data_IF_535311636071
#
_entry.id   IF_535311636071
#
_cell.length_a   1.000
_cell.length_b   1.000
_cell.length_c   1.000
_cell.angle_alpha   90.00
_cell.angle_beta   90.00
_cell.angle_gamma   90.00
#
_symmetry.space_group_name_H-M   'P 1'
#
loop_
_entity.id
_entity.type
_entity.pdbx_description
1 polymer ?
#
# COMPACT_ATOMS: atom_id res chain seq x y z
N UNK A 1 -5.15 13.02 -20.32
CA UNK A 1 -5.41 12.97 -18.88
C UNK A 1 -7.31 13.16 -19.18
N UNK A 2 -7.65 14.38 -19.89
CA UNK A 2 -9.29 14.23 -19.98
C UNK A 2 -9.55 13.23 -20.83
N UNK A 3 -9.39 13.16 -22.33
CA UNK A 3 -9.65 12.01 -23.16
C UNK A 3 -9.78 11.03 -22.84
N UNK A 4 -8.48 10.04 -21.92
CA UNK A 4 -8.46 8.66 -21.30
C UNK A 4 -9.91 8.59 -20.52
N UNK A 5 -10.08 9.97 -19.64
CA UNK A 5 -11.16 10.04 -18.08
C UNK A 5 -12.83 9.72 -19.56
N UNK A 6 -12.77 10.68 -20.61
CA UNK A 6 -13.90 10.56 -21.70
C UNK A 6 -14.09 9.06 -21.59
N UNK A 7 -13.02 8.28 -22.19
CA UNK A 7 -13.24 7.11 -22.80
C UNK A 7 -13.89 5.98 -21.56
N UNK A 8 -12.78 6.20 -20.69
CA UNK A 8 -13.63 5.33 -19.51
C UNK A 8 -14.92 5.81 -19.03
N UNK A 9 -15.69 7.13 -18.85
CA UNK A 9 -17.15 7.56 -18.65
C UNK A 9 -17.45 6.64 -19.37
N UNK A 10 -17.84 7.11 -21.16
CA UNK A 10 -18.22 6.23 -22.17
C UNK A 10 -18.50 5.17 -21.40
N UNK A 11 -17.32 4.29 -21.55
CA UNK A 11 -17.13 2.87 -20.89
C UNK A 11 -17.97 2.22 -20.14
N UNK A 12 -18.28 3.55 -18.67
CA UNK A 12 -19.15 3.16 -17.58
C UNK A 12 -20.48 3.26 -17.80
N UNK A 13 -20.83 4.63 -19.27
CA UNK A 13 -21.91 4.68 -19.48
C UNK A 13 -22.68 2.97 -19.74
N UNK A 14 -21.78 2.77 -20.82
CA UNK A 14 -22.60 1.80 -21.39
C UNK A 14 -22.08 -0.09 -20.63
N UNK A 15 -22.09 -0.02 -19.40
CA UNK A 15 -22.02 -0.93 -18.20
C UNK A 15 -23.06 -1.78 -17.92
N UNK A 16 -23.47 -2.10 -17.92
CA UNK A 16 -24.69 -2.99 -17.59
C UNK A 16 -25.19 -3.26 -16.14
N UNK A 17 -23.87 -3.03 -15.33
CA UNK A 17 -23.67 -3.44 -14.04
C UNK A 17 -23.54 -2.06 -13.51
N UNK A 18 -23.71 -2.00 -12.24
CA UNK A 18 -22.52 -0.93 -11.37
C UNK A 18 -21.57 -0.62 -11.37
N UNK A 19 -21.01 0.60 -11.90
CA UNK A 19 -19.96 0.88 -12.01
C UNK A 19 -18.73 1.83 -10.90
N UNK A 20 -18.24 1.83 -10.72
CA UNK A 20 -17.69 2.61 -9.84
C UNK A 20 -16.07 2.99 -10.86
N UNK A 21 -16.23 4.73 -11.06
CA UNK A 21 -14.84 5.15 -12.03
C UNK A 21 -13.93 5.54 -10.94
N UNK A 22 -12.71 5.07 -10.41
CA UNK A 22 -12.05 6.28 -9.42
C UNK A 22 -10.69 6.19 -10.41
N UNK A 23 -10.38 7.88 -10.44
CA UNK A 23 -8.95 8.54 -11.12
C UNK A 23 -8.28 8.35 -10.24
N UNK A 24 -7.10 8.37 -10.41
CA UNK A 24 -6.12 8.42 -9.56
C UNK A 24 -5.39 9.84 -10.50
N UNK A 25 -5.83 11.02 -9.24
CA UNK A 25 -5.37 12.36 -9.90
C UNK A 25 -6.95 12.73 -11.10
N UNK A 26 -6.93 14.29 -11.11
CA UNK A 26 -8.26 14.71 -11.70
C UNK A 26 -7.44 15.96 -12.60
N UNK A 27 -8.63 16.63 -13.29
CA UNK A 27 -7.69 17.62 -14.27
C UNK A 27 -7.59 18.64 -13.85
N UNK A 28 -8.40 19.25 -12.56
CA UNK A 28 -8.08 20.46 -11.90
C UNK A 28 -6.72 20.47 -11.08
N UNK A 29 -5.82 19.13 -10.88
CA UNK A 29 -4.86 18.75 -10.30
C UNK A 29 -3.85 19.83 -10.93
N UNK A 30 -3.77 19.56 -12.59
CA UNK A 30 -2.88 20.12 -13.45
C UNK A 30 -2.77 21.57 -12.99
N UNK A 31 -3.86 22.37 -12.48
CA UNK A 31 -4.06 23.91 -11.91
C UNK A 31 -3.18 24.07 -10.65
N UNK A 32 -2.33 23.18 -9.78
CA UNK A 32 -1.58 23.05 -8.53
C UNK A 32 0.47 23.20 -9.20
N UNK A 33 0.53 22.69 -10.14
CA UNK A 33 1.96 22.91 -10.85
C UNK A 33 2.22 23.93 -12.04
N UNK A 34 0.63 24.50 -12.24
CA UNK A 34 1.34 25.68 -13.45
C UNK A 34 0.47 27.23 -12.86
N UNK A 35 0.98 28.23 -13.11
CA UNK A 35 1.04 29.60 -12.87
C UNK A 35 -0.27 29.41 -13.18
N UNK A 36 -1.01 30.65 -12.59
CA UNK A 36 -1.86 31.03 -12.62
C UNK A 36 -2.88 31.39 -14.19
N UNK A 37 -1.68 32.27 -14.72
CA UNK A 37 -2.00 32.36 -16.38
C UNK A 37 -1.71 31.67 -17.14
N UNK A 38 -0.75 30.88 -17.17
CA UNK A 38 -1.03 29.24 -17.83
C UNK A 38 -2.38 28.74 -17.74
N UNK A 39 -3.12 28.25 -16.85
CA UNK A 39 -4.13 27.60 -16.50
C UNK A 39 -5.12 28.50 -17.28
N UNK A 40 -5.70 29.81 -17.19
CA UNK A 40 -6.35 30.44 -17.49
C UNK A 40 -6.02 30.67 -19.08
N UNK A 41 -4.97 30.66 -19.46
CA UNK A 41 -4.89 30.43 -21.15
C UNK A 41 -5.19 28.97 -21.70
N UNK A 42 -5.19 28.21 -20.82
CA UNK A 42 -4.94 26.52 -20.85
C UNK A 42 -7.05 26.61 -21.16
N UNK A 43 -7.61 26.97 -20.25
CA UNK A 43 -8.89 27.26 -19.97
C UNK A 43 -9.27 27.66 -20.99
N UNK A 44 -8.79 29.08 -21.50
CA UNK A 44 -9.39 29.59 -22.43
C UNK A 44 -9.02 28.82 -24.15
N UNK A 45 -8.41 28.59 -24.24
CA UNK A 45 -7.63 28.19 -25.46
C UNK A 45 -8.49 26.85 -26.12
N UNK A 46 -9.16 26.24 -24.72
CA UNK A 46 -9.58 24.74 -25.11
C UNK A 46 -11.27 25.17 -24.93
N UNK A 47 -11.85 26.30 -24.48
CA UNK A 47 -12.93 26.82 -24.03
C UNK A 47 -13.65 25.71 -23.27
N UNK A 48 -12.30 25.40 -21.88
CA UNK A 48 -13.10 24.95 -20.64
C UNK A 48 -13.49 26.03 -19.96
N UNK A 49 -14.11 25.41 -18.56
CA UNK A 49 -14.47 26.32 -17.36
C UNK A 49 -14.36 25.54 -16.47
N UNK A 50 -14.35 26.26 -14.89
CA UNK A 50 -14.16 25.40 -13.97
C UNK A 50 -15.05 24.70 -13.63
N UNK A 51 -16.47 25.24 -13.67
CA UNK A 51 -17.54 24.36 -13.30
C UNK A 51 -17.67 22.97 -13.68
N UNK A 52 -17.15 23.04 -15.07
CA UNK A 52 -17.90 22.06 -16.12
C UNK A 52 -16.29 21.04 -15.62
N UNK A 53 -14.81 21.71 -15.50
CA UNK A 53 -14.14 20.93 -15.15
C UNK A 53 -14.00 20.18 -13.64
N UNK A 54 -14.27 20.80 -12.45
CA UNK A 54 -14.46 20.76 -11.11
C UNK A 54 -15.91 20.29 -11.06
N UNK A 55 -16.81 20.46 -10.99
CA UNK A 55 -18.28 20.11 -10.55
C UNK A 55 -19.06 18.87 -11.49
N UNK A 56 -19.06 19.42 -12.43
CA UNK A 56 -19.59 18.23 -13.60
C UNK A 56 -18.95 17.34 -13.77
N UNK A 57 -17.78 17.26 -13.72
CA UNK A 57 -17.30 15.88 -14.44
C UNK A 57 -16.43 15.03 -13.58
N UNK A 58 -16.57 15.46 -12.43
CA UNK A 58 -16.81 14.50 -11.07
C UNK A 58 -17.66 14.13 -9.79
N UNK A 59 -18.23 12.97 -9.61
CA UNK A 59 -19.60 13.13 -8.70
C UNK A 59 -18.78 12.98 -7.05
N UNK A 60 -17.79 13.02 -7.02
CA UNK A 60 -16.82 13.53 -5.69
C UNK A 60 -15.57 13.36 -5.51
N UNK A 61 -14.79 14.29 -5.37
CA UNK A 61 -13.16 14.48 -4.90
C UNK A 61 -12.72 13.55 -3.47
N UNK A 62 -12.10 13.20 -2.85
CA UNK A 62 -11.15 13.04 -2.04
C UNK A 62 -10.30 12.97 -1.90
N UNK A 63 -9.75 14.01 -1.51
CA UNK A 63 -7.87 14.26 -0.98
C UNK A 63 -7.49 13.46 0.23
N UNK A 64 -6.57 12.72 0.08
CA UNK A 64 -5.94 12.27 1.39
C UNK A 64 -4.95 12.95 1.03
N UNK A 65 -4.71 13.52 2.69
CA UNK A 65 -3.50 13.80 3.00
C UNK A 65 -2.13 13.40 3.15
N UNK A 66 -1.18 14.01 1.96
CA UNK A 66 0.13 13.90 2.30
C UNK A 66 0.81 13.11 3.46
N UNK A 67 1.75 12.28 3.23
CA UNK A 67 2.27 11.44 4.30
C UNK A 67 3.24 13.03 5.65
N UNK A 68 4.00 14.24 4.75
CA UNK A 68 4.84 15.08 4.79
C UNK A 68 3.78 15.74 5.96
N UNK A 69 2.57 15.73 6.24
CA UNK A 69 1.37 16.23 7.20
C UNK A 69 0.31 15.36 8.19
N UNK A 70 1.31 15.48 9.19
CA UNK A 70 0.95 14.83 10.55
C UNK A 70 1.17 13.18 10.30
N UNK A 71 2.01 12.76 9.77
CA UNK A 71 2.73 11.39 9.60
C UNK A 71 4.37 11.35 9.01
N UNK A 72 4.60 12.38 9.53
CA UNK A 72 6.49 12.74 8.66
C UNK A 72 7.05 11.75 9.12
N UNK A 73 7.15 10.91 9.99
CA UNK A 73 7.75 9.33 10.21
C UNK A 73 7.76 8.61 8.84
N UNK A 74 6.66 8.69 8.43
CA UNK A 74 6.51 7.67 7.25
C UNK A 74 6.99 8.40 5.63
N UNK A 75 7.05 9.69 5.40
CA UNK A 75 7.26 10.27 4.79
C UNK A 75 8.52 9.83 3.78
N UNK A 76 9.16 9.19 2.79
CA UNK A 76 10.05 9.13 2.25
C UNK A 76 10.07 9.11 0.69
N UNK A 77 11.29 9.49 0.21
CA UNK A 77 11.56 9.85 -0.80
C UNK A 77 12.55 8.54 -1.28
N UNK A 78 12.97 7.58 -0.76
CA UNK A 78 13.83 6.78 -1.43
C UNK A 78 13.69 5.99 -2.46
N UNK A 79 12.29 5.02 -2.38
CA UNK A 79 11.91 4.06 -3.21
C UNK A 79 10.86 4.93 -4.31
N UNK A 80 11.58 5.98 -4.46
CA UNK A 80 10.20 6.70 -5.71
C UNK A 80 10.71 7.69 -6.34
N UNK A 81 10.90 7.50 -7.48
CA UNK A 81 11.56 7.66 -8.76
C UNK A 81 11.16 9.65 -9.43
N UNK A 82 10.09 9.60 -8.59
CA UNK A 82 8.99 10.85 -9.42
C UNK A 82 8.97 11.80 -8.16
N UNK A 83 9.52 11.57 -6.93
CA UNK A 83 9.29 12.12 -5.30
C UNK A 83 10.95 12.57 -5.07
N UNK A 84 10.87 13.98 -5.32
CA UNK A 84 12.62 15.00 -4.52
C UNK A 84 12.44 15.18 -3.78
N UNK A 85 11.26 16.23 -3.41
CA UNK A 85 10.85 17.04 -2.48
C UNK A 85 10.94 16.42 -1.17
N UNK A 86 11.75 17.49 -0.43
CA UNK A 86 11.58 17.50 1.16
C UNK A 86 10.21 17.10 1.87
N UNK A 87 10.20 17.30 3.26
CA UNK A 87 9.08 16.94 3.87
C UNK A 87 8.39 18.35 3.93
N UNK A 88 9.02 19.57 3.95
CA UNK A 88 8.56 21.18 3.38
C UNK A 88 8.12 21.79 2.50
N UNK A 89 8.44 21.19 1.56
CA UNK A 89 7.72 21.33 0.37
C UNK A 89 6.69 20.09 -0.13
N UNK A 90 7.20 19.50 0.11
CA UNK A 90 5.56 17.91 0.32
C UNK A 90 4.48 18.18 0.36
N UNK A 91 4.83 18.92 1.95
CA UNK A 91 3.13 19.51 2.13
C UNK A 91 2.74 20.94 1.70
N UNK A 92 3.22 21.80 1.40
CA UNK A 92 2.98 23.21 0.43
C UNK A 92 2.46 22.54 -0.67
N UNK A 93 2.88 21.31 -1.40
CA UNK A 93 2.74 20.57 -2.68
C UNK A 93 1.16 20.01 -2.75
N UNK A 94 1.39 19.39 -1.41
CA UNK A 94 -0.19 18.99 -1.31
C UNK A 94 -1.47 19.55 -0.70
N UNK A 95 -0.81 20.88 0.15
CA UNK A 95 -2.01 22.08 -0.30
C UNK A 95 -2.46 23.07 -1.05
N UNK A 96 -1.76 22.74 -2.13
CA UNK A 96 -1.85 23.41 -3.58
C UNK A 96 -2.23 22.44 -4.25
N UNK A 97 -2.63 21.04 -4.14
CA UNK A 97 -3.18 19.87 -4.90
C UNK A 97 -5.01 20.05 -4.01
N UNK A 98 -4.78 20.15 -2.81
CA UNK A 98 -6.01 20.20 -2.15
C UNK A 98 -6.86 22.02 -2.17
N UNK A 99 -6.31 23.01 -2.98
CA UNK A 99 -6.67 23.88 -3.04
C UNK A 99 -7.11 23.92 -4.09
N UNK A 100 -6.48 22.87 -5.44
CA UNK A 100 -6.95 23.04 -6.67
C UNK A 100 -9.04 22.89 -6.94
N UNK A 101 -9.05 22.02 -5.85
CA UNK A 101 -10.67 21.07 -5.64
C UNK A 101 -11.62 22.45 -4.99
N UNK A 102 -10.85 23.24 -4.66
CA UNK A 102 -11.83 24.06 -3.39
C UNK A 102 -13.26 24.98 -4.23
N UNK A 103 -14.29 24.44 -3.71
CA UNK A 103 -15.46 25.11 -4.08
C UNK A 103 -16.64 23.48 -5.21
N UNK A 104 -15.56 22.57 -4.98
CA UNK A 104 -16.31 21.18 -5.70
C UNK A 104 -17.65 21.37 -4.56
N UNK A 105 -18.74 20.63 -4.78
CA UNK A 105 -19.40 20.58 -3.91
C UNK A 105 -19.69 19.56 -2.89
N UNK A 106 -19.01 18.49 -3.77
CA UNK A 106 -18.65 16.90 -2.98
C UNK A 106 -16.75 16.77 -2.80
N UNK A 107 -16.73 17.71 -2.05
CA UNK A 107 -14.82 17.23 -1.30
C UNK A 107 -14.71 17.09 -0.35
N UNK A 108 -14.15 15.66 0.09
CA UNK A 108 -13.55 15.42 1.38
C UNK A 108 -12.63 15.48 1.79
N UNK A 109 -11.88 15.26 3.13
CA UNK A 109 -10.46 15.43 2.82
C UNK A 109 -10.38 14.49 4.35
N UNK A 110 -9.36 14.01 3.91
CA UNK A 110 -8.67 12.19 4.75
C UNK A 110 -7.41 12.70 5.24
N UNK A 111 -7.47 12.98 6.15
CA UNK A 111 -6.46 13.37 7.08
C UNK A 111 -5.41 11.84 7.84
N UNK A 112 -4.16 12.41 8.49
CA UNK A 112 -3.17 11.59 9.37
C UNK A 112 -3.67 11.32 10.78
N UNK A 113 -4.78 11.50 11.08
CA UNK A 113 -5.06 11.61 12.73
C UNK A 113 -4.83 9.91 13.06
N UNK A 114 -5.22 9.48 11.87
CA UNK A 114 -5.40 7.71 12.39
C UNK A 114 -4.33 6.62 11.41
N UNK A 115 -3.44 5.73 12.06
CA UNK A 115 -2.83 4.60 11.03
C UNK A 115 -3.06 4.82 9.86
N UNK A 116 -2.31 3.86 9.25
CA UNK A 116 -2.94 3.51 7.60
C UNK A 116 -3.95 2.87 7.22
N UNK A 117 -4.30 1.62 8.34
CA UNK A 117 -5.32 1.23 8.03
C UNK A 117 -6.51 1.73 8.33
N UNK A 118 -6.15 2.43 9.33
CA UNK A 118 -7.83 3.24 9.77
C UNK A 118 -8.09 4.57 8.64
N UNK A 119 -7.07 5.25 8.42
CA UNK A 119 -7.24 6.39 7.07
C UNK A 119 -7.36 5.40 6.05
N UNK A 120 -7.10 4.34 5.31
CA UNK A 120 -7.94 3.26 4.40
C UNK A 120 -9.32 3.65 4.76
N UNK A 121 -9.85 2.74 5.58
CA UNK A 121 -11.11 2.22 6.05
C UNK A 121 -12.20 3.91 5.76
N UNK A 122 -11.90 5.02 6.76
CA UNK A 122 -12.30 5.81 6.78
C UNK A 122 -12.59 6.62 5.24
N UNK A 123 -11.43 6.51 4.27
CA UNK A 123 -11.51 6.98 3.13
C UNK A 123 -12.45 6.13 1.86
N UNK A 124 -12.56 4.59 2.52
CA UNK A 124 -13.53 3.56 1.85
C UNK A 124 -14.76 3.62 2.20
N UNK A 125 -15.29 4.19 3.75
CA UNK A 125 -16.35 4.56 4.32
C UNK A 125 -17.38 5.79 3.63
N UNK A 126 -16.18 7.14 3.48
CA UNK A 126 -16.60 8.43 3.17
C UNK A 126 -16.85 7.94 1.45
N UNK A 127 -16.29 7.32 0.67
CA UNK A 127 -16.80 6.89 -0.73
C UNK A 127 -18.16 6.10 -0.83
N UNK A 128 -17.99 5.38 0.18
CA UNK A 128 -19.40 4.17 0.35
C UNK A 128 -21.02 4.82 0.97
N UNK A 129 -20.75 5.67 1.62
CA UNK A 129 -22.12 6.97 2.15
C UNK A 129 -22.24 7.71 1.00
N UNK A 130 -21.20 8.19 0.17
CA UNK A 130 -21.58 9.19 -0.66
C UNK A 130 -22.37 8.78 -1.77
N UNK A 131 -21.90 7.63 -2.17
CA UNK A 131 -22.66 6.14 -2.97
C UNK A 131 -23.85 5.60 -2.86
N UNK A 132 -24.01 5.16 -1.22
CA UNK A 132 -25.39 4.96 -0.75
C UNK A 132 -24.68 3.67 -0.33
N UNK A 133 -24.06 3.37 -0.45
CA UNK A 133 -23.48 1.71 -0.14
C UNK A 133 -23.50 1.79 1.53
N UNK A 134 -24.20 0.98 2.27
CA UNK A 134 -24.09 0.50 3.70
C UNK A 134 -23.42 -0.36 3.57
N UNK A 135 -22.01 0.19 4.98
CA UNK A 135 -20.81 -0.54 5.20
C UNK A 135 -20.99 -1.75 5.97
N UNK A 136 -21.85 -1.53 6.94
CA UNK A 136 -22.32 -2.44 8.27
C UNK A 136 -20.93 -2.43 9.06
N UNK A 137 -20.83 -3.40 9.15
CA UNK A 137 -19.74 -3.91 10.39
C UNK A 137 -18.19 -3.94 9.79
N UNK A 138 -18.15 -3.87 8.68
CA UNK A 138 -16.73 -4.12 7.56
C UNK A 138 -16.01 -3.25 7.56
N UNK A 139 -16.27 -2.09 7.34
CA UNK A 139 -15.35 -0.66 7.42
C UNK A 139 -15.85 0.38 8.49
N UNK A 140 -16.50 0.02 9.50
CA UNK A 140 -16.44 0.54 10.42
C UNK A 140 -14.77 1.04 11.33
N UNK A 141 -14.43 1.78 11.73
CA UNK A 141 -13.44 2.75 11.86
C UNK A 141 -13.13 1.75 13.16
N UNK A 142 -13.81 0.77 14.28
CA UNK A 142 -13.30 -0.13 15.29
C UNK A 142 -12.99 -1.54 14.18
N UNK A 143 -13.24 -1.96 13.30
CA UNK A 143 -12.91 -2.75 12.52
C UNK A 143 -11.45 -3.51 12.61
N UNK A 144 -10.96 -4.61 13.07
CA UNK A 144 -10.13 -4.96 13.40
C UNK A 144 -10.10 -6.38 13.03
N UNK A 145 -9.08 -6.72 12.64
CA UNK A 145 -8.48 -8.48 11.80
C UNK A 145 -8.75 -9.25 12.91
N UNK A 146 -9.58 -10.24 13.42
CA UNK A 146 -9.89 -11.58 14.57
C UNK A 146 -9.48 -12.03 14.17
N UNK A 147 -8.41 -12.79 14.99
CA UNK A 147 -8.47 -14.56 15.14
C UNK A 147 -8.80 -15.42 15.81
N UNK A 148 -9.60 -16.53 16.06
CA UNK A 148 -9.73 -17.28 16.79
C UNK A 148 -9.21 -19.04 16.73
N UNK A 149 -8.83 -19.42 17.53
CA UNK A 149 -8.28 -20.78 17.61
C UNK A 149 -9.85 -21.90 17.63
N UNK A 150 -9.49 -22.67 16.66
CA UNK A 150 -10.78 -23.48 16.51
C UNK A 150 -10.29 -24.95 16.98
N UNK A 151 -11.11 -26.26 17.44
CA UNK A 151 -10.60 -27.29 17.96
C UNK A 151 -10.96 -27.88 16.57
N UNK A 152 -9.90 -29.09 16.70
CA UNK A 152 -10.07 -30.06 15.82
C UNK A 152 -10.75 -31.36 16.32
N UNK A 153 -11.08 -32.22 15.65
CA UNK A 153 -11.47 -32.31 14.14
C UNK A 153 -12.55 -31.49 13.66
N UNK A 154 -12.96 -30.50 12.78
CA UNK A 154 -13.62 -29.48 12.24
C UNK A 154 -15.15 -30.29 11.69
N UNK A 155 -16.29 -29.69 11.72
CA UNK A 155 -17.22 -29.96 11.26
C UNK A 155 -17.02 -30.94 9.96
N UNK A 156 -17.86 -31.38 9.48
CA UNK A 156 -17.77 -32.39 8.25
C UNK A 156 -18.25 -30.71 7.31
N UNK A 157 -18.00 -31.11 5.85
CA UNK A 157 -18.33 -30.21 4.46
C UNK A 157 -19.81 -29.58 4.56
N UNK A 158 -20.76 -30.48 4.31
CA UNK A 158 -21.83 -30.44 4.52
C UNK A 158 -22.56 -29.54 5.77
N UNK A 159 -21.95 -29.32 6.39
CA UNK A 159 -22.37 -27.99 7.81
C UNK A 159 -21.99 -26.76 7.45
N UNK A 160 -20.65 -26.89 6.48
CA UNK A 160 -20.67 -25.38 6.20
C UNK A 160 -21.33 -24.91 5.10
N UNK A 161 -21.13 -23.51 5.33
CA UNK A 161 -22.19 -22.31 3.99
C UNK A 161 -21.49 -23.12 2.37
N UNK A 162 -21.58 -22.85 1.17
CA UNK A 162 -21.07 -22.19 0.16
C UNK A 162 -19.38 -21.73 0.62
N UNK A 163 -18.56 -22.37 -0.02
CA UNK A 163 -17.41 -22.65 0.34
C UNK A 163 -16.13 -22.53 -0.60
N UNK A 164 -14.80 -21.97 -0.66
CA UNK A 164 -13.79 -22.01 -1.38
C UNK A 164 -12.61 -22.94 -0.86
N UNK A 165 -11.87 -23.83 -1.28
CA UNK A 165 -10.68 -24.06 -0.45
C UNK A 165 -9.62 -23.89 -1.31
N UNK A 166 -8.49 -23.34 -1.01
CA UNK A 166 -7.16 -22.63 -1.70
C UNK A 166 -6.16 -23.36 -0.73
N UNK A 167 -5.01 -24.02 -1.74
CA UNK A 167 -3.81 -24.46 -1.20
C UNK A 167 -2.83 -23.18 -0.46
N UNK A 168 -2.29 -22.98 0.14
CA UNK A 168 -1.62 -21.68 0.74
C UNK A 168 0.00 -22.28 1.13
N UNK A 169 1.04 -21.69 0.84
CA UNK A 169 2.28 -21.79 0.90
C UNK A 169 2.84 -20.62 0.94
N UNK A 170 3.51 -20.81 2.58
CA UNK A 170 4.06 -19.22 2.68
C UNK A 170 5.92 -20.21 3.09
N UNK A 171 6.35 -18.94 2.88
CA UNK A 171 7.75 -19.28 3.04
C UNK A 171 8.68 -17.95 3.77
N UNK A 172 9.30 -17.83 4.76
CA UNK A 172 10.07 -16.43 5.25
C UNK A 172 11.44 -16.23 4.10
N UNK A 173 11.58 -14.82 4.00
CA UNK A 173 13.28 -15.31 3.53
C UNK A 173 13.94 -13.93 4.60
N UNK A 174 15.34 -14.14 4.42
CA UNK A 174 16.68 -13.81 4.94
C UNK A 174 16.36 -12.41 4.54
N UNK A 175 16.41 -11.30 5.22
CA UNK A 175 16.18 -9.95 5.13
C UNK A 175 17.51 -9.57 5.70
N UNK A 176 17.98 -8.43 5.69
CA UNK A 176 19.25 -7.45 5.76
C UNK A 176 19.20 -6.50 6.58
N UNK A 177 17.57 -5.83 6.47
CA UNK A 177 17.22 -4.77 7.24
C UNK A 177 16.75 -5.33 8.34
N UNK A 178 17.31 -4.71 9.85
CA UNK A 178 17.30 -5.04 10.82
C UNK A 178 15.38 -5.23 11.26
N UNK A 179 15.10 -6.28 12.17
CA UNK A 179 13.33 -5.98 12.58
C UNK A 179 12.39 -6.18 11.36
N UNK A 180 12.80 -6.70 10.14
CA UNK A 180 11.72 -6.54 9.00
C UNK A 180 11.54 -8.07 8.83
N UNK A 181 10.34 -8.35 8.44
CA UNK A 181 9.69 -9.89 8.33
C UNK A 181 9.48 -9.40 6.19
N UNK A 182 10.07 -10.73 5.65
CA UNK A 182 9.76 -11.00 4.09
C UNK A 182 9.40 -12.56 4.03
N UNK A 183 8.32 -12.23 3.57
CA UNK A 183 7.81 -13.42 3.33
C UNK A 183 7.10 -14.00 1.71
N UNK A 184 7.09 -14.50 1.47
CA UNK A 184 6.64 -15.08 0.24
C UNK A 184 5.41 -15.74 0.19
N UNK A 185 4.08 -15.45 -0.56
CA UNK A 185 3.19 -16.50 -0.15
C UNK A 185 2.78 -17.02 -2.06
N UNK A 186 2.63 -18.19 -1.80
CA UNK A 186 1.57 -18.84 -3.06
C UNK A 186 0.41 -19.54 -2.47
N UNK A 187 -0.77 -18.80 -3.46
CA UNK A 187 -2.03 -19.06 -3.05
C UNK A 187 -2.50 -19.74 -4.51
N UNK A 188 -3.12 -20.66 -4.01
CA UNK A 188 -4.07 -21.42 -5.16
C UNK A 188 -5.23 -22.43 -5.56
N UNK A 189 -5.43 -22.82 -6.58
CA UNK A 189 -6.41 -24.04 -6.66
C UNK A 189 -6.36 -24.58 -7.92
N UNK A 190 -6.26 -25.43 -8.20
CA UNK A 190 -6.90 -26.33 -9.87
C UNK A 190 -5.52 -25.91 -10.57
N UNK A 191 -4.36 -26.10 -9.95
CA UNK A 191 -3.42 -25.71 -10.89
C UNK A 191 -3.11 -24.00 -11.38
N UNK A 192 -4.06 -23.22 -10.79
CA UNK A 192 -3.45 -21.54 -10.62
C UNK A 192 -3.09 -21.68 -9.90
N UNK A 193 -2.33 -20.07 -10.22
CA UNK A 193 -1.59 -20.02 -9.06
C UNK A 193 -1.20 -18.34 -8.61
N UNK A 194 -1.49 -17.30 -7.45
CA UNK A 194 -0.85 -15.89 -7.14
C UNK A 194 0.15 -16.36 -6.02
N UNK A 195 0.96 -15.23 -6.58
CA UNK A 195 2.63 -14.63 -5.59
C UNK A 195 2.49 -13.91 -5.44
N UNK A 196 2.87 -13.45 -3.89
CA UNK A 196 2.54 -12.40 -3.49
C UNK A 196 4.16 -12.27 -2.70
N UNK A 197 4.86 -11.33 -2.69
CA UNK A 197 5.98 -10.99 -1.78
C UNK A 197 5.43 -9.94 -0.79
N UNK A 198 5.90 -9.89 0.65
CA UNK A 198 5.29 -8.98 1.41
C UNK A 198 6.32 -8.72 2.54
N UNK A 199 6.47 -7.48 2.65
CA UNK A 199 7.81 -7.06 3.59
C UNK A 199 7.32 -5.78 4.62
N UNK A 200 7.52 -6.37 5.76
CA UNK A 200 6.61 -6.03 6.82
C UNK A 200 7.57 -5.13 7.51
N UNK A 201 7.87 -3.88 7.75
CA UNK A 201 8.64 -3.11 8.42
C UNK A 201 8.32 -2.75 9.73
N UNK A 202 9.18 -2.77 10.79
CA UNK A 202 8.63 -2.15 11.82
C UNK A 202 9.50 -1.01 11.88
N UNK A 203 8.73 0.47 12.10
CA UNK A 203 9.22 1.91 12.33
C UNK A 203 9.92 1.79 13.77
N UNK A 204 11.60 1.90 13.77
CA UNK A 204 12.38 2.22 15.24
C UNK A 204 11.32 2.73 15.97
N UNK A 205 10.84 4.29 15.91
CA UNK A 205 11.00 5.24 16.77
C UNK A 205 9.29 5.01 17.61
N UNK A 206 8.01 4.93 16.78
CA UNK A 206 6.68 4.53 16.82
C UNK A 206 6.46 3.44 17.35
N UNK A 207 7.07 2.33 16.70
CA UNK A 207 6.75 1.02 16.88
C UNK A 207 5.73 0.64 15.90
N UNK A 208 5.03 1.21 14.93
CA UNK A 208 4.28 1.29 13.88
C UNK A 208 4.81 0.34 12.93
N UNK A 209 3.99 -0.94 12.29
CA UNK A 209 4.63 -1.55 11.38
C UNK A 209 3.82 -1.33 9.99
N UNK A 210 4.57 -1.19 9.16
CA UNK A 210 4.21 -0.62 7.65
C UNK A 210 4.52 -2.11 6.80
N UNK A 211 3.18 -2.40 6.06
CA UNK A 211 3.24 -4.03 4.95
C UNK A 211 3.29 -3.89 3.91
N UNK A 212 4.06 -3.56 2.77
CA UNK A 212 4.08 -3.46 1.85
C UNK A 212 4.17 -4.98 1.10
N UNK A 213 2.95 -4.89 0.32
CA UNK A 213 2.67 -6.35 -0.59
C UNK A 213 2.92 -6.24 -2.12
N UNK A 214 3.53 -6.89 -3.02
CA UNK A 214 3.76 -6.77 -4.43
C UNK A 214 3.38 -7.96 -4.84
N UNK A 215 2.64 -8.17 -5.88
CA UNK A 215 2.06 -8.89 -6.64
C UNK A 215 3.15 -9.34 -7.77
N UNK A 216 3.41 -11.27 -7.68
CA UNK A 216 4.61 -11.53 -8.36
C UNK A 216 4.22 -12.50 -9.61
N UNK A 217 4.97 -12.73 -10.54
CA UNK A 217 4.93 -13.56 -11.64
C UNK A 217 5.27 -14.50 -10.96
N UNK A 218 5.16 -15.98 -11.70
CA UNK A 218 5.71 -17.32 -11.39
C UNK A 218 7.70 -17.61 -11.24
N UNK A 219 7.77 -16.76 -12.08
CA UNK A 219 9.44 -16.54 -12.49
C UNK A 219 10.07 -15.73 -10.90
N UNK A 220 9.09 -14.78 -10.85
CA UNK A 220 10.14 -13.88 -10.12
C UNK A 220 10.14 -14.64 -8.45
N UNK A 221 8.84 -15.68 -8.19
CA UNK A 221 8.83 -16.79 -7.22
C UNK A 221 9.96 -17.49 -7.09
N UNK A 222 9.91 -18.17 -7.86
CA UNK A 222 11.16 -19.21 -8.25
C UNK A 222 12.26 -18.32 -7.89
N UNK A 223 12.40 -17.02 -8.81
CA UNK A 223 13.89 -16.36 -8.34
C UNK A 223 14.32 -16.20 -6.79
N UNK A 224 13.32 -15.72 -6.37
CA UNK A 224 13.11 -15.47 -4.90
C UNK A 224 12.90 -16.81 -3.41
N UNK A 225 12.71 -17.79 -4.09
CA UNK A 225 12.56 -18.88 -2.89
C UNK A 225 13.69 -19.82 -2.79
N UNK A 226 14.90 -19.34 -3.57
CA UNK A 226 16.25 -20.12 -2.47
C UNK A 226 16.67 -18.98 -1.62
N UNK A 227 15.80 -17.80 -1.40
CA UNK A 227 16.60 -16.75 -0.28
C UNK A 227 15.48 -17.30 0.87
N UNK A 228 15.18 -18.92 0.94
CA UNK A 228 14.30 -19.11 2.20
C UNK A 228 15.32 -18.50 3.54
N UNK A 229 14.52 -18.12 4.27
CA UNK A 229 15.30 -18.16 6.10
C UNK A 229 15.39 -19.67 6.39
N UNK A 230 16.62 -20.21 6.32
CA UNK A 230 16.62 -21.70 7.12
C UNK A 230 16.48 -21.77 8.71
N UNK A 231 16.14 -20.53 9.70
CA UNK A 231 15.74 -20.47 10.75
C UNK A 231 13.89 -20.53 10.91
N UNK A 232 13.43 -20.88 9.64
CA UNK A 232 11.97 -21.44 9.37
C UNK A 232 11.31 -22.14 8.29
N UNK A 233 10.41 -22.83 9.36
CA UNK A 233 9.71 -23.85 8.33
C UNK A 233 8.86 -23.19 7.47
N UNK A 234 8.78 -23.99 5.65
CA UNK A 234 7.37 -23.85 5.02
C UNK A 234 6.54 -24.26 5.82
N UNK A 235 5.48 -22.69 5.50
CA UNK A 235 4.28 -23.72 6.31
C UNK A 235 3.00 -23.84 4.78
N UNK A 236 2.53 -25.34 5.25
CA UNK A 236 1.47 -25.82 4.17
C UNK A 236 0.47 -25.53 5.05
N UNK A 237 -0.96 -24.88 4.14
CA UNK A 237 -2.38 -24.81 4.91
C UNK A 237 -3.31 -24.63 3.79
N UNK A 238 -4.76 -25.35 3.98
CA UNK A 238 -5.89 -25.41 3.10
C UNK A 238 -6.62 -24.37 3.97
N UNK A 239 -6.58 -22.81 3.24
CA UNK A 239 -7.99 -22.01 3.38
C UNK A 239 -8.70 -22.32 2.76
N UNK A 240 -9.64 -22.05 3.31
CA UNK A 240 -11.67 -22.99 3.15
C UNK A 240 -12.34 -21.35 3.52
N UNK A 241 -12.56 -20.86 2.46
CA UNK A 241 -13.38 -19.07 2.40
C UNK A 241 -14.92 -19.85 2.34
N UNK A 242 -15.35 -18.94 3.24
CA UNK A 242 -16.66 -18.92 3.58
C UNK A 242 -17.84 -17.74 3.92
N UNK A 243 -18.71 -17.18 3.86
CA UNK A 243 -19.65 -16.21 4.00
C UNK A 243 -20.77 -17.07 5.06
N UNK A 244 -20.88 -16.38 6.27
CA UNK A 244 -21.80 -16.87 7.66
C UNK A 244 -21.75 -15.33 7.95
N UNK A 245 -23.39 -15.74 8.22
CA UNK A 245 -23.98 -14.27 8.62
C UNK A 245 -23.54 -12.96 8.35
N UNK A 246 -23.23 -12.50 7.07
CA UNK A 246 -22.90 -11.80 6.31
C UNK A 246 -21.12 -11.14 6.63
N UNK A 247 -20.82 -12.58 7.23
CA UNK A 247 -19.40 -12.26 7.43
C UNK A 247 -18.21 -12.76 6.54
N UNK A 248 -17.35 -12.59 6.10
CA UNK A 248 -16.63 -13.15 5.41
C UNK A 248 -15.15 -13.91 6.06
N UNK A 249 -15.12 -14.84 6.27
CA UNK A 249 -14.31 -16.19 7.18
C UNK A 249 -13.61 -16.73 6.52
N UNK A 250 -11.61 -16.86 6.84
CA UNK A 250 -11.12 -17.33 6.73
C UNK A 250 -10.52 -18.64 7.50
N UNK A 251 -11.00 -19.70 7.28
CA UNK A 251 -10.08 -20.50 7.90
C UNK A 251 -8.82 -21.53 7.42
N UNK A 252 -7.83 -21.24 8.46
CA UNK A 252 -6.62 -21.87 7.66
C UNK A 252 -6.68 -23.12 8.81
N UNK A 253 -6.67 -24.50 7.71
CA UNK A 253 -5.91 -25.82 8.48
C UNK A 253 -5.11 -26.19 8.25
N UNK A 254 -4.44 -26.29 8.94
CA UNK A 254 -2.30 -26.57 9.09
C UNK A 254 -2.40 -28.06 8.35
N UNK A 255 -1.42 -27.71 7.34
CA UNK A 255 -0.86 -29.03 6.79
C UNK A 255 0.14 -29.30 7.28
N UNK A 256 0.62 -30.53 7.24
CA UNK A 256 1.72 -31.68 7.17
C UNK A 256 2.14 -31.59 5.33
N UNK A 257 4.14 -30.68 5.93
CA UNK A 257 4.59 -30.96 6.61
C UNK A 257 5.06 -29.75 7.09
N UNK A 258 4.78 -29.81 8.86
CA UNK A 258 4.61 -28.17 9.85
C UNK A 258 5.69 -28.56 10.52
N UNK A 259 6.33 -27.35 11.55
CA UNK A 259 6.81 -27.61 12.92
C UNK A 259 5.02 -28.64 13.45
N UNK A 260 5.86 -29.65 14.96
CA UNK A 260 5.33 -30.04 15.41
C UNK A 260 3.70 -29.19 16.43
N UNK A 261 4.54 -27.66 16.86
CA UNK A 261 3.30 -27.03 16.92
C UNK A 261 1.78 -26.78 15.78
N UNK A 262 1.88 -26.94 14.82
CA UNK A 262 1.02 -26.54 14.33
C UNK A 262 0.40 -28.03 13.76
N UNK A 263 0.93 -29.17 14.03
CA UNK A 263 0.15 -30.27 14.10
C UNK A 263 -1.70 -30.63 14.38
N UNK A 264 -2.33 -30.52 13.68
CA UNK A 264 -4.01 -29.95 14.14
C UNK A 264 -4.83 -28.80 14.55
N UNK A 265 -3.87 -27.90 14.14
CA UNK A 265 -3.85 -26.47 14.12
C UNK A 265 -4.79 -25.88 13.56
N UNK A 266 -5.87 -25.53 13.89
CA UNK A 266 -7.20 -24.82 13.04
C UNK A 266 -7.33 -23.21 13.06
N UNK A 267 -6.89 -22.31 12.58
CA UNK A 267 -7.42 -20.65 12.53
C UNK A 267 -8.56 -20.03 11.74
N UNK A 268 -9.78 -19.60 12.44
CA UNK A 268 -10.36 -19.11 12.17
C UNK A 268 -10.07 -17.36 11.79
N UNK A 269 -10.09 -16.88 10.86
CA UNK A 269 -10.03 -15.27 10.53
C UNK A 269 -11.25 -14.53 10.12
N UNK A 270 -11.52 -13.56 10.91
CA UNK A 270 -12.83 -12.34 10.18
C UNK A 270 -12.26 -10.79 10.57
N UNK A 271 -12.91 -10.34 10.24
CA UNK A 271 -12.51 -8.43 10.74
C UNK A 271 -13.50 -8.18 11.10
N UNK A 272 -13.75 -7.43 12.10
CA UNK A 272 -15.27 -7.36 13.16
C UNK A 272 -14.72 -6.21 13.60
N UNK A 273 -15.75 -5.34 14.00
CA UNK A 273 -16.08 -4.04 14.42
C UNK A 273 -16.48 -4.03 15.96
N UNK A 274 -17.31 -5.38 16.21
CA UNK A 274 -17.92 -5.64 17.74
C UNK A 274 -16.94 -5.47 18.30
N UNK A 275 -17.10 -4.33 19.74
CA UNK A 275 -16.14 -4.53 21.23
C UNK A 275 -16.87 -5.20 22.20
N UNK A 276 -18.07 -5.60 21.67
CA UNK A 276 -18.82 -6.41 22.76
C UNK A 276 -18.35 -8.40 22.91
N UNK A 277 -17.90 -8.79 23.42
CA UNK A 277 -17.24 -10.15 23.22
C UNK A 277 -18.57 -10.89 22.98
N UNK A 278 -19.77 -10.90 23.90
CA UNK A 278 -20.52 -11.82 24.06
C UNK A 278 -21.17 -11.73 22.58
N UNK A 279 -21.46 -10.66 22.21
CA UNK A 279 -21.98 -9.75 20.83
C UNK A 279 -21.00 -10.64 19.57
N UNK A 280 -19.66 -10.84 19.03
CA UNK A 280 -18.93 -10.93 18.72
C UNK A 280 -19.15 -12.39 18.79
N UNK A 281 -18.79 -13.73 19.40
CA UNK A 281 -19.03 -14.37 20.27
C UNK A 281 -20.25 -15.63 19.15
N UNK A 282 -21.31 -14.57 19.74
CA UNK A 282 -22.84 -15.07 19.39
C UNK A 282 -22.61 -15.02 17.69
N UNK A 283 -21.99 -13.98 16.92
CA UNK A 283 -21.93 -14.10 15.19
C UNK A 283 -21.44 -15.14 14.79
N UNK A 284 -20.03 -15.59 15.07
CA UNK A 284 -19.21 -16.57 14.93
C UNK A 284 -20.17 -17.90 14.63
N UNK A 285 -19.54 -18.43 13.46
CA UNK A 285 -20.31 -19.77 12.93
C UNK A 285 -20.58 -20.91 14.02
N UNK A 286 -21.73 -20.96 14.54
CA UNK A 286 -21.76 -21.99 15.43
C UNK A 286 -21.68 -23.35 15.01
N UNK A 287 -21.32 -23.64 13.86
CA UNK A 287 -21.19 -25.39 13.46
C UNK A 287 -19.31 -25.26 13.81
N UNK A 288 -19.03 -24.27 13.70
CA UNK A 288 -17.66 -24.96 14.40
C UNK A 288 -17.25 -24.46 16.42
N UNK A 289 -16.60 -25.70 16.45
CA UNK A 289 -16.32 -25.50 18.15
C UNK A 289 -15.01 -24.43 18.05
N UNK A 290 -15.34 -23.41 18.42
CA UNK A 290 -14.58 -22.26 19.08
C UNK A 290 -13.84 -21.99 20.22
N UNK A 291 -12.26 -22.34 20.94
CA UNK A 291 -11.66 -22.57 22.38
C UNK A 291 -11.46 -21.04 22.51
N UNK A 292 -10.88 -20.35 21.88
CA UNK A 292 -10.94 -18.97 23.03
C UNK A 292 -10.27 -18.09 21.37
N UNK A 293 -10.32 -17.03 21.17
CA UNK A 293 -9.48 -15.88 20.59
C UNK A 293 -8.24 -15.88 21.03
N UNK A 294 -7.15 -15.63 19.75
CA UNK A 294 -6.08 -15.66 19.75
C UNK A 294 -5.42 -14.53 19.25
N UNK A 295 -6.43 -13.22 18.73
CA UNK A 295 -6.47 -12.48 17.83
C UNK A 295 -5.05 -11.09 18.54
N UNK A 296 -3.98 -11.00 18.03
CA UNK A 296 -2.31 -10.19 19.02
C UNK A 296 -1.73 -11.05 19.84
N UNK A 297 -1.99 -12.54 19.84
CA UNK A 297 -1.42 -13.51 20.73
C UNK A 297 -0.34 -13.75 19.57
N UNK A 298 1.06 -13.21 20.18
CA UNK A 298 2.65 -13.88 19.36
C UNK A 298 2.98 -15.49 19.01
N UNK A 299 2.00 -16.39 20.07
CA UNK A 299 2.20 -17.74 19.84
C UNK A 299 1.59 -18.41 18.56
N UNK A 300 0.42 -17.99 18.12
CA UNK A 300 -0.43 -17.77 16.98
C UNK A 300 -0.02 -16.80 15.49
N UNK A 301 1.36 -16.07 15.69
CA UNK A 301 1.69 -15.33 14.37
C UNK A 301 1.93 -16.54 14.11
N UNK A 302 1.93 -16.35 12.57
CA UNK A 302 2.32 -17.06 11.28
C UNK A 302 4.11 -17.23 11.20
N UNK A 303 4.87 -16.35 11.65
CA UNK A 303 6.56 -16.34 12.26
C UNK A 303 6.82 -16.88 13.49
N UNK A 304 5.86 -16.68 14.39
CA UNK A 304 6.27 -17.68 15.46
C UNK A 304 5.88 -19.28 15.55
N UNK A 305 5.05 -19.39 14.56
CA UNK A 305 4.35 -20.82 14.32
C UNK A 305 5.71 -21.28 13.18
N UNK A 306 6.10 -20.88 12.38
CA UNK A 306 7.53 -21.46 11.65
C UNK A 306 8.52 -21.54 12.38
N UNK A 307 8.91 -20.48 13.14
CA UNK A 307 10.41 -20.87 14.04
C UNK A 307 10.73 -22.20 14.12
N UNK A 308 12.08 -22.84 13.77
CA UNK A 308 12.44 -23.70 13.76
C UNK A 308 12.59 -24.46 15.20
N UNK A 309 13.41 -23.17 16.26
CA UNK A 309 13.47 -23.04 17.34
C UNK A 309 12.61 -23.26 18.32
N UNK A 310 13.01 -23.97 19.59
CA UNK A 310 11.92 -23.73 20.85
C UNK A 310 11.60 -22.46 21.01
N UNK A 311 10.64 -21.83 21.45
CA UNK A 311 9.98 -20.65 21.98
C UNK A 311 10.94 -19.79 23.27
N UNK A 312 11.12 -20.96 24.05
CA UNK A 312 11.49 -20.64 25.72
C UNK A 312 12.92 -19.79 25.50
N UNK A 313 13.81 -20.52 24.14
CA UNK A 313 15.04 -20.18 24.02
C UNK A 313 15.26 -19.56 22.84
N UNK A 314 14.76 -18.83 21.99
CA UNK A 314 15.24 -18.55 20.82
C UNK A 314 14.97 -17.03 20.78
N UNK A 315 16.16 -16.28 20.64
CA UNK A 315 16.38 -14.82 20.45
C UNK A 315 15.62 -14.44 19.17
N UNK A 316 15.14 -15.00 18.39
CA UNK A 316 13.82 -15.08 17.31
C UNK A 316 12.90 -14.69 17.54
N UNK A 317 12.12 -15.46 18.80
CA UNK A 317 10.97 -15.36 19.39
C UNK A 317 10.51 -13.89 18.81
N UNK A 318 9.28 -13.92 18.29
CA UNK A 318 8.71 -12.55 18.17
C UNK A 318 7.65 -12.32 18.99
N UNK A 319 8.19 -11.42 20.17
CA UNK A 319 6.73 -11.13 21.33
C UNK A 319 6.31 -10.42 21.14
N UNK A 320 5.64 -10.00 19.50
CA UNK A 320 4.93 -8.87 19.47
C UNK A 320 5.22 -7.44 19.89
N UNK A 321 5.08 -6.24 19.08
CA UNK A 321 5.41 -4.77 19.10
C UNK A 321 4.69 -4.62 20.32
N UNK A 322 5.27 -3.41 21.11
CA UNK A 322 4.42 -2.93 22.07
C UNK A 322 3.65 -1.57 21.28
N UNK A 323 2.13 -2.17 21.18
CA UNK A 323 1.09 -1.33 20.56
C UNK A 323 -0.16 -2.04 21.47
N UNK A 324 -0.14 -2.36 22.53
CA UNK A 324 -1.20 -2.64 23.47
C UNK A 324 -0.78 -1.73 24.74
N UNK A 325 -2.16 -0.31 25.03
CA UNK A 325 -2.03 0.26 25.68
C UNK A 325 -2.35 -0.01 27.15
N UNK A 326 -1.40 -0.16 28.50
CA UNK A 326 -1.80 -0.37 29.79
C UNK A 326 -3.24 -1.64 30.20
N UNK A 327 -2.27 -2.24 30.58
CA UNK A 327 -2.79 -2.97 32.41
C UNK A 327 -1.67 -3.41 33.10
N UNK A 328 -1.78 -3.04 34.30
CA UNK A 328 -0.27 -3.44 35.14
C UNK A 328 -0.35 -5.17 35.71
N UNK A 329 1.28 -5.51 35.82
CA UNK A 329 1.92 -6.41 36.87
C UNK A 329 3.54 -6.90 36.32
N UNK A 330 3.73 -6.75 37.56
CA UNK A 330 5.72 -6.67 37.40
C UNK A 330 6.01 -7.47 37.30
N UNK A 331 6.88 -7.81 36.29
CA UNK A 331 7.45 -8.70 35.97
C UNK A 331 9.16 -8.13 36.28
N UNK A 332 9.91 -9.03 37.58
CA UNK A 332 10.88 -8.50 37.91
C UNK A 332 12.36 -9.17 37.18
N UNK A 333 13.12 -7.86 37.11
CA UNK A 333 14.30 -7.86 37.27
C UNK A 333 14.75 -8.46 37.75
N UNK A 334 15.84 -9.10 37.09
CA UNK A 334 17.10 -10.52 37.34
C UNK A 334 18.55 -9.80 37.23
N UNK A 335 18.74 -9.19 37.67
CA UNK A 335 20.10 -9.16 37.90
C UNK A 335 21.26 -10.16 38.06
N UNK A 336 22.23 -10.00 37.58
CA UNK A 336 23.18 -11.11 38.10
C UNK A 336 24.53 -10.62 36.81
N UNK A 337 25.82 -10.15 36.94
CA UNK A 337 26.53 -9.92 37.74
C UNK A 337 28.14 -10.57 37.91
N UNK A 338 29.04 -9.93 37.74
CA UNK A 338 30.43 -10.15 38.02
C UNK A 338 30.89 -10.74 36.15
N UNK A 339 32.42 -9.73 35.94
CA UNK A 339 33.40 -9.61 36.75
C UNK A 339 34.54 -8.78 36.15
N UNK A 340 34.93 -7.76 36.49
CA UNK A 340 35.81 -6.62 36.15
C UNK A 340 37.37 -7.64 35.57
N UNK A 341 38.30 -6.71 34.98
CA UNK A 341 39.14 -6.62 34.73
C UNK A 341 39.49 -5.20 33.53
N UNK A 342 39.82 -4.18 34.36
CA UNK A 342 40.57 -3.13 33.72
C UNK A 342 42.13 -3.19 33.40
N UNK A 343 42.37 -2.98 32.29
CA UNK A 343 44.05 -2.57 31.61
C UNK A 343 43.90 -1.16 31.02
N UNK A 344 45.09 -0.43 30.97
CA UNK A 344 44.90 0.65 30.21
C UNK A 344 46.67 0.69 29.81
N UNK A 345 46.09 0.89 28.35
CA UNK A 345 47.39 1.06 27.59
C UNK A 345 47.27 2.14 26.39
N UNK A 346 48.36 2.98 26.30
CA UNK A 346 48.45 4.29 25.35
C UNK A 346 48.77 4.19 23.97
N UNK A 347 48.26 4.64 22.85
CA UNK A 347 48.91 5.25 21.43
C UNK A 347 49.20 4.15 20.67
N UNK A 348 48.94 4.33 19.45
CA UNK A 348 48.85 3.70 18.12
C UNK A 348 48.28 4.06 16.73
N UNK A 349 49.40 5.18 16.45
CA UNK A 349 48.62 6.32 14.98
C UNK A 349 48.59 4.88 13.69
N UNK A 350 48.10 4.70 13.22
CA UNK A 350 48.15 4.50 11.48
C UNK A 350 46.80 4.55 10.52
N UNK A 351 46.73 5.36 9.76
CA UNK A 351 46.81 5.31 8.29
C UNK A 351 45.40 4.76 7.73
N UNK A 352 44.97 5.41 6.90
CA UNK A 352 44.23 5.05 5.82
C UNK A 352 44.43 4.10 5.05
N UNK A 353 43.20 2.90 4.54
CA UNK A 353 43.66 2.85 3.07
C UNK A 353 42.05 2.39 2.66
N UNK A 354 40.98 3.17 1.75
CA UNK A 354 39.91 3.33 0.76
C UNK A 354 40.54 2.13 -0.60
N UNK A 355 39.37 1.67 -1.27
CA UNK A 355 40.06 0.96 -2.73
C UNK A 355 37.97 0.95 -2.79
N UNK A 356 37.78 2.19 -4.05
CA UNK A 356 36.76 2.27 -4.18
C UNK A 356 37.23 1.35 -5.73
N UNK A 357 36.14 0.80 -6.65
CA UNK A 357 36.21 -0.40 -7.32
C UNK A 357 34.72 -0.49 -8.14
N UNK A 358 35.13 0.78 -8.89
CA UNK A 358 34.14 0.95 -10.49
C UNK A 358 32.73 0.53 -10.99
N UNK A 359 31.97 1.25 -11.23
CA UNK A 359 30.66 0.67 -12.05
C UNK A 359 31.35 0.23 -13.41
N UNK A 360 30.19 -0.38 -14.26
CA UNK A 360 30.19 -1.40 -15.41
C UNK A 360 28.90 -0.90 -15.61
N UNK A 361 28.28 -0.42 -16.62
CA UNK A 361 27.15 -0.28 -16.95
C UNK A 361 26.76 -1.85 -18.32
N UNK A 362 25.61 -2.30 -18.09
CA UNK A 362 25.18 -2.87 -19.19
C UNK A 362 23.73 -3.03 -19.13
N UNK A 363 22.85 -2.71 -20.05
CA UNK A 363 21.67 -1.77 -20.59
C UNK A 363 21.85 -3.49 -21.73
N UNK A 364 20.29 -4.10 -21.47
CA UNK A 364 20.01 -4.56 -22.98
C UNK A 364 18.66 -4.62 -22.94
N UNK A 365 17.58 -3.88 -23.43
CA UNK A 365 16.29 -3.67 -23.63
C UNK A 365 16.07 -4.39 -25.47
N UNK A 366 15.47 -4.92 -25.68
CA UNK A 366 15.54 -4.98 -27.27
C UNK A 366 14.17 -4.57 -27.56
N UNK A 367 14.31 -3.98 -28.49
CA UNK A 367 12.81 -3.41 -29.60
C UNK A 367 13.30 -3.58 -30.67
N UNK A 368 12.14 -4.26 -31.44
CA UNK A 368 12.17 -4.37 -32.63
C UNK A 368 12.51 -3.39 -33.71
N UNK A 369 12.94 -4.10 -35.24
CA UNK A 369 13.02 -3.45 -36.02
C UNK A 369 12.22 -2.36 -36.91
N UNK A 370 13.01 -1.26 -37.58
CA UNK A 370 12.13 -0.52 -38.79
C UNK A 370 13.07 0.43 -38.89
N UNK A 371 13.55 -0.27 -40.03
CA UNK A 371 14.09 0.50 -41.74
C UNK A 371 14.79 2.09 -41.26
N UNK A 372 15.64 1.89 -42.13
CA UNK A 372 16.77 2.87 -42.94
C UNK A 372 16.72 4.05 -43.79
N UNK A 373 17.28 5.13 -43.40
CA UNK A 373 17.81 6.17 -44.88
C UNK A 373 18.33 7.20 -43.88
N UNK A 374 19.45 7.87 -43.97
CA UNK A 374 20.78 8.18 -45.15
C UNK A 374 21.30 9.26 -44.58
N UNK A 375 22.44 9.45 -44.75
CA UNK A 375 23.60 10.73 -44.47
C UNK A 375 23.46 11.54 -43.72
N UNK A 376 24.41 11.98 -42.99
CA UNK A 376 26.08 12.08 -42.93
C UNK A 376 26.21 13.61 -42.86
N UNK A 377 27.54 13.98 -42.18
CA UNK A 377 28.38 14.93 -42.24
C UNK A 377 28.83 15.17 -40.76
N UNK A 378 30.22 15.54 -40.27
CA UNK A 378 31.24 15.79 -39.62
C UNK A 378 31.04 17.27 -39.21
N UNK A 379 31.31 18.00 -38.41
CA UNK A 379 31.79 19.14 -37.46
C UNK A 379 31.89 19.52 -36.34
N UNK A 380 32.73 18.99 -35.93
CA UNK A 380 34.17 19.33 -34.56
C UNK A 380 34.69 20.70 -34.32
N UNK A 381 34.26 21.34 -33.69
CA UNK A 381 35.54 22.45 -32.86
C UNK A 381 34.62 23.11 -31.79
N UNK A 382 35.23 22.60 -30.62
CA UNK A 382 35.64 23.39 -29.36
C UNK A 382 35.27 24.72 -28.34
N UNK A 383 35.01 24.55 -26.92
CA UNK A 383 35.91 25.90 -26.33
C UNK A 383 34.97 26.35 -25.56
N UNK A 384 34.83 26.32 -24.07
CA UNK A 384 35.39 26.68 -22.82
C UNK A 384 34.21 28.10 -22.52
N UNK A 385 34.58 27.11 -21.06
CA UNK A 385 34.00 28.12 -19.51
C UNK A 385 33.02 28.58 -19.15
N UNK A 386 32.89 27.68 -17.92
CA UNK A 386 31.98 28.26 -16.99
C UNK A 386 31.89 29.51 -16.66
N UNK A 387 30.59 30.09 -16.42
CA UNK A 387 30.70 31.53 -15.46
C UNK A 387 28.77 31.04 -14.47
N UNK A 388 28.95 30.68 -13.25
CA UNK A 388 27.80 30.78 -12.68
C UNK A 388 27.10 32.12 -12.46
N UNK A 389 25.94 32.32 -13.06
CA UNK A 389 25.46 33.32 -12.74
C UNK A 389 23.49 33.39 -12.52
N UNK A 390 23.41 33.39 -11.15
CA UNK A 390 21.77 33.28 -10.87
C UNK A 390 21.25 34.77 -11.86
N UNK A 391 19.84 34.06 -12.44
CA UNK A 391 19.07 35.14 -12.86
C UNK A 391 18.04 34.87 -12.21
N UNK A 392 17.63 35.92 -11.98
CA UNK A 392 16.24 36.45 -11.57
C UNK A 392 14.66 36.51 -12.68
N UNK A 393 14.01 35.33 -12.54
CA UNK A 393 12.82 35.64 -13.56
C UNK A 393 12.12 36.63 -13.87
N UNK A 394 12.39 37.06 -14.63
CA UNK A 394 11.30 38.30 -15.22
C UNK A 394 11.23 38.09 -16.85
N UNK A 395 9.53 37.91 -17.21
CA UNK A 395 9.55 37.91 -18.51
C UNK A 395 9.66 37.45 -19.40
N UNK A 396 8.40 36.34 -20.09
CA UNK A 396 9.05 35.47 -21.01
C UNK A 396 7.83 36.29 -21.87
N UNK A 397 8.22 36.67 -23.11
CA UNK A 397 7.34 37.07 -24.33
C UNK A 397 6.34 36.43 -24.61
N UNK A 398 5.58 37.63 -25.25
CA UNK A 398 4.20 36.42 -26.20
C UNK A 398 4.23 35.45 -27.57
N UNK A 399 5.84 35.51 -27.95
CA UNK A 399 6.13 34.31 -28.95
C UNK A 399 5.75 32.95 -28.38
N UNK A 400 5.93 33.12 -27.18
CA UNK A 400 5.95 31.38 -26.87
C UNK A 400 4.30 30.79 -26.47
N UNK A 401 3.65 32.09 -26.17
CA UNK A 401 1.92 32.14 -26.63
C UNK A 401 0.99 32.07 -27.47
N UNK A 402 2.06 32.27 -28.64
CA UNK A 402 1.01 32.48 -30.11
C UNK A 402 1.71 30.74 -30.72
N UNK A 403 2.63 30.08 -30.54
CA UNK A 403 3.12 28.67 -30.46
C UNK A 403 2.15 27.95 -29.80
N UNK A 404 2.04 27.91 -28.99
CA UNK A 404 0.71 27.03 -28.21
C UNK A 404 -0.40 27.03 -28.61
N UNK A 405 -1.32 28.25 -29.07
CA UNK A 405 -2.60 28.55 -29.79
C UNK A 405 -2.62 27.84 -30.91
N UNK A 406 -1.66 27.48 -31.56
CA UNK A 406 -1.80 26.60 -32.71
C UNK A 406 -1.81 25.20 -32.70
N UNK A 407 -1.13 24.36 -31.90
CA UNK A 407 -1.02 22.65 -31.69
C UNK A 407 -2.26 22.31 -30.89
N UNK A 408 -2.90 22.51 -30.38
CA UNK A 408 -3.87 21.81 -29.43
C UNK A 408 -5.13 22.38 -28.94
N UNK A 409 -6.26 22.70 -30.89
CA UNK A 409 -7.71 22.97 -30.49
C UNK A 409 -8.07 21.29 -30.25
N UNK A 410 -8.98 21.19 -28.86
CA UNK A 410 -9.60 19.74 -29.05
C UNK A 410 -11.26 20.52 -28.77
N UNK A 411 -11.90 19.69 -29.59
CA UNK A 411 -14.07 20.49 -29.36
C UNK A 411 -14.74 19.45 -28.76
N UNK A 412 -14.91 20.11 -27.94
CA UNK A 412 -15.68 18.96 -26.85
C UNK A 412 -17.73 19.32 -26.76
N UNK A 413 -18.40 18.23 -27.80
CA UNK A 413 -19.31 18.95 -28.07
C UNK A 413 -19.98 19.25 -26.51
N UNK A 414 -21.19 20.20 -26.37
CA UNK A 414 -21.52 19.95 -24.98
C UNK A 414 -22.95 19.33 -24.80
N UNK A 415 -23.63 18.55 -24.20
CA UNK A 415 -24.02 17.65 -23.56
C UNK A 415 -25.31 18.16 -23.41
N UNK A 416 -26.65 17.81 -24.01
CA UNK A 416 -28.24 18.85 -23.67
C UNK A 416 -28.63 17.71 -22.11
N UNK A 417 -28.89 18.02 -20.94
CA UNK A 417 -29.32 17.14 -20.10
C UNK A 417 -30.55 17.93 -19.88
N UNK A 418 -31.37 15.91 -20.48
CA UNK A 418 -33.13 16.33 -20.05
C UNK A 418 -32.97 16.36 -18.41
N UNK A 419 -33.92 17.03 -17.93
CA UNK A 419 -34.36 16.92 -16.72
C UNK A 419 -35.51 16.38 -16.59
N UNK A 420 -35.15 14.94 -16.01
CA UNK A 420 -36.26 14.42 -15.48
C UNK A 420 -36.92 14.47 -13.96
N UNK A 421 -38.06 15.32 -13.77
CA UNK A 421 -38.64 15.30 -11.90
C UNK A 421 -38.65 13.96 -11.77
N UNK A 422 -38.54 13.56 -10.44
CA UNK A 422 -38.80 12.39 -9.79
C UNK A 422 -40.13 13.21 -9.06
N UNK A 423 -41.33 12.46 -9.05
CA UNK A 423 -42.30 13.30 -8.12
C UNK A 423 -41.89 11.87 -6.65
N UNK A 424 -42.10 12.83 -5.42
CA UNK A 424 -41.95 12.14 -4.35
C UNK A 424 -43.43 11.30 -4.09
#
# INVERSE_FOLDING_TARGET
>A
MIQIENTFFELGRTCQRDCLIICDRGAMDASAFISREKWEAMLSTNNWNCVELRDNRYNHIVHMLSAANGAEDFYSTEDHACRSEGVELARELDYNAAAAWIGHPYFDVIDNSTDFDLKMNRLIDCVCQRIGIDTGDRLNVNSKKRKFLVKSPIAPDSAFPSFQDFDVVHNYLQSDVRKAQVRLRKRGQKGHWSYIHTLRKVHPINGQSVEVRTQLTHRDYLNLLPQRDEAHFTIFKKRRCFIYNNQYYQLDIYRQPSHPRCRGLVLLETYSAVYDKDTLLASLPKFLEIEREVTGDPAYSMYNLSLKEDWKNSKKYYTGGEAAGSSNGPTKSLTNGHSDEKHNGQNGVAKMNGHAGEKMNGHAVGKMNGHAADKGGYGDKRGHKAAHAKLANGAAHDAELDEFKKTHRMDLGSPKITKVAVKI
#
